data_IF_285781565400
#
_entry.id   IF_285781565400
#
_cell.length_a   1.000
_cell.length_b   1.000
_cell.length_c   1.000
_cell.angle_alpha   90.00
_cell.angle_beta   90.00
_cell.angle_gamma   90.00
#
_symmetry.space_group_name_H-M   'P 1'
#
loop_
_entity.id
_entity.type
_entity.pdbx_description
1 polymer ?
2 non-polymer ?
3 non-polymer ?
4 water ?
#
# COMPACT_ATOMS: atom_id res chain seq x y z
N UNK A 4 -12.05 16.47 6.56
CA UNK A 4 -12.78 15.51 5.75
C UNK A 4 -12.14 14.15 5.98
N UNK A 5 -12.24 13.29 4.97
CA UNK A 5 -11.95 11.86 5.07
C UNK A 5 -10.48 11.68 4.73
N UNK A 6 -9.62 12.03 5.68
CA UNK A 6 -8.19 11.78 5.53
C UNK A 6 -7.84 10.40 6.00
N UNK A 7 -6.83 9.82 5.36
CA UNK A 7 -6.35 8.48 5.67
C UNK A 7 -6.19 8.28 7.18
N UNK A 8 -6.85 7.25 7.72
CA UNK A 8 -6.69 6.91 9.12
C UNK A 8 -7.17 5.48 9.34
N UNK A 9 -6.87 4.96 10.54
CA UNK A 9 -7.39 3.65 10.92
C UNK A 9 -8.80 3.77 11.46
N UNK A 10 -9.66 2.84 11.05
CA UNK A 10 -11.06 2.80 11.44
C UNK A 10 -11.41 1.40 11.92
N UNK A 11 -12.46 1.26 12.74
CA UNK A 11 -12.82 -0.06 13.26
C UNK A 11 -13.37 -0.98 12.19
N UNK A 12 -13.06 -2.27 12.31
CA UNK A 12 -13.58 -3.29 11.40
C UNK A 12 -13.57 -4.61 12.16
N UNK A 13 -14.76 -5.07 12.57
CA UNK A 13 -14.88 -6.37 13.23
C UNK A 13 -15.21 -7.40 12.17
N UNK A 14 -14.49 -8.52 12.20
CA UNK A 14 -14.66 -9.61 11.25
C UNK A 14 -15.08 -10.86 12.02
N UNK A 15 -16.30 -11.30 11.79
CA UNK A 15 -16.76 -12.61 12.22
C UNK A 15 -16.27 -13.64 11.22
N UNK A 16 -15.59 -14.68 11.70
CA UNK A 16 -15.04 -15.66 10.77
C UNK A 16 -16.12 -16.43 10.02
N UNK A 17 -17.34 -16.49 10.56
CA UNK A 17 -18.41 -17.18 9.84
C UNK A 17 -18.73 -16.44 8.54
N UNK A 18 -18.76 -15.12 8.58
CA UNK A 18 -19.18 -14.34 7.43
C UNK A 18 -18.24 -14.50 6.24
N UNK A 19 -17.07 -15.12 6.43
CA UNK A 19 -16.16 -15.39 5.33
C UNK A 19 -15.95 -16.88 5.11
N UNK A 20 -16.63 -17.72 5.89
CA UNK A 20 -16.49 -19.16 5.78
C UNK A 20 -15.24 -19.73 6.41
N UNK A 21 -14.44 -18.91 7.12
CA UNK A 21 -13.26 -19.44 7.77
C UNK A 21 -13.58 -20.20 9.06
N UNK A 22 -14.83 -20.18 9.52
CA UNK A 22 -15.18 -21.06 10.63
C UNK A 22 -15.04 -22.54 10.27
N UNK A 23 -14.76 -22.86 9.01
CA UNK A 23 -14.50 -24.24 8.63
C UNK A 23 -13.18 -24.74 9.20
N UNK A 24 -12.22 -23.86 9.44
CA UNK A 24 -10.93 -24.29 9.98
C UNK A 24 -10.48 -23.51 11.19
N UNK A 25 -11.04 -22.34 11.47
CA UNK A 25 -10.71 -21.61 12.69
C UNK A 25 -11.72 -21.99 13.77
N UNK A 26 -11.22 -22.57 14.86
CA UNK A 26 -12.07 -22.99 15.97
C UNK A 26 -12.35 -21.82 16.92
N UNK A 27 -11.34 -20.99 17.20
CA UNK A 27 -11.46 -19.86 18.11
C UNK A 27 -10.40 -18.84 17.73
N UNK A 28 -10.68 -17.54 17.90
CA UNK A 28 -11.93 -16.90 18.36
C UNK A 28 -13.00 -16.94 17.27
N UNK A 29 -14.26 -16.60 17.58
CA UNK A 29 -15.28 -16.49 16.51
C UNK A 29 -15.06 -15.31 15.57
N UNK A 30 -14.38 -14.28 16.04
CA UNK A 30 -14.12 -13.09 15.23
C UNK A 30 -13.07 -12.27 15.95
N UNK A 31 -12.69 -11.15 15.34
CA UNK A 31 -11.70 -10.28 15.97
C UNK A 31 -11.81 -8.88 15.37
N UNK A 32 -11.18 -7.93 16.04
CA UNK A 32 -11.10 -6.54 15.59
C UNK A 32 -9.93 -6.45 14.63
N UNK A 33 -10.22 -6.48 13.32
CA UNK A 33 -9.18 -6.42 12.30
C UNK A 33 -8.76 -5.01 11.92
N UNK A 34 -9.62 -4.02 12.15
CA UNK A 34 -9.45 -2.64 11.70
C UNK A 34 -9.27 -2.53 10.19
N UNK A 35 -9.27 -1.31 9.67
CA UNK A 35 -9.01 -1.10 8.25
C UNK A 35 -8.50 0.33 8.10
N UNK A 36 -7.91 0.61 6.95
CA UNK A 36 -7.41 1.94 6.66
C UNK A 36 -8.27 2.55 5.59
N UNK A 37 -8.79 3.75 5.85
CA UNK A 37 -9.75 4.40 4.98
C UNK A 37 -9.49 5.89 4.93
N UNK A 38 -9.77 6.51 3.79
CA UNK A 38 -9.58 7.94 3.61
C UNK A 38 -8.59 8.25 2.50
N UNK A 39 -8.45 9.56 2.21
CA UNK A 39 -7.67 10.01 1.06
C UNK A 39 -6.28 10.45 1.50
N UNK A 40 -5.35 10.36 0.57
CA UNK A 40 -3.98 10.82 0.75
C UNK A 40 -3.85 12.15 0.04
N UNK A 41 -4.02 13.23 0.78
CA UNK A 41 -4.02 14.57 0.21
C UNK A 41 -2.67 15.24 0.40
N UNK A 42 -2.20 15.91 -0.65
CA UNK A 42 -0.99 16.72 -0.55
C UNK A 42 -1.32 18.04 0.16
N UNK A 43 -0.45 18.52 1.07
CA UNK A 43 0.82 17.95 1.54
C UNK A 43 0.63 16.71 2.41
N UNK A 44 1.32 15.61 2.09
CA UNK A 44 1.12 14.38 2.83
C UNK A 44 1.66 14.52 4.24
N UNK A 45 0.80 14.31 5.23
CA UNK A 45 1.17 14.48 6.63
C UNK A 45 2.27 13.50 7.01
N UNK A 46 3.18 13.96 7.88
CA UNK A 46 4.34 13.14 8.21
C UNK A 46 3.93 11.86 8.94
N UNK A 47 2.84 11.88 9.70
CA UNK A 47 2.46 10.66 10.41
C UNK A 47 2.01 9.55 9.48
N UNK A 48 1.78 9.85 8.20
CA UNK A 48 1.39 8.83 7.23
C UNK A 48 2.61 8.21 6.55
N UNK A 49 3.79 8.50 7.06
CA UNK A 49 5.10 8.00 6.63
C UNK A 49 5.24 7.87 5.12
N UNK A 50 4.89 8.90 4.35
CA UNK A 50 4.87 8.75 2.89
C UNK A 50 6.27 8.50 2.34
N UNK A 51 6.33 7.62 1.34
CA UNK A 51 7.59 7.42 0.62
C UNK A 51 7.81 8.57 -0.37
N UNK A 52 9.04 8.66 -0.88
CA UNK A 52 9.34 9.67 -1.90
C UNK A 52 8.50 9.43 -3.14
N UNK A 53 8.35 8.16 -3.54
CA UNK A 53 7.50 7.86 -4.68
C UNK A 53 6.06 8.31 -4.45
N UNK A 54 5.53 8.06 -3.26
CA UNK A 54 4.16 8.48 -2.97
C UNK A 54 4.03 10.00 -3.02
N UNK A 55 5.05 10.72 -2.55
CA UNK A 55 5.03 12.17 -2.60
C UNK A 55 5.06 12.66 -4.04
N UNK A 56 5.96 12.09 -4.85
CA UNK A 56 6.10 12.56 -6.22
C UNK A 56 4.88 12.19 -7.04
N UNK A 57 4.38 10.97 -6.88
CA UNK A 57 3.17 10.57 -7.59
C UNK A 57 2.01 11.50 -7.25
N UNK A 58 1.86 11.83 -5.96
CA UNK A 58 0.76 12.70 -5.56
C UNK A 58 0.90 14.09 -6.16
N UNK A 59 2.14 14.59 -6.24
CA UNK A 59 2.37 15.91 -6.80
C UNK A 59 2.09 15.94 -8.30
N UNK A 60 2.56 14.93 -9.03
CA UNK A 60 2.26 14.84 -10.46
C UNK A 60 0.76 14.82 -10.69
N UNK A 61 0.05 14.04 -9.87
CA UNK A 61 -1.39 13.88 -10.06
C UNK A 61 -2.16 15.13 -9.66
N UNK A 62 -1.58 15.92 -8.76
CA UNK A 62 -2.29 17.07 -8.21
C UNK A 62 -2.68 18.07 -9.30
N UNK A 63 -1.76 18.32 -10.22
CA UNK A 63 -1.99 19.28 -11.29
C UNK A 63 -2.32 18.62 -12.62
N UNK A 64 -2.48 17.29 -12.64
CA UNK A 64 -2.81 16.54 -13.89
C UNK A 64 -3.59 15.37 -13.31
N UNK A 65 -4.92 15.47 -13.36
CA UNK A 65 -5.73 14.37 -12.85
C UNK A 65 -5.75 13.17 -13.79
N UNK A 66 -5.26 13.32 -15.02
CA UNK A 66 -5.23 12.22 -16.00
C UNK A 66 -3.85 11.61 -16.16
N UNK A 67 -2.97 11.80 -15.19
CA UNK A 67 -1.64 11.21 -15.18
C UNK A 67 -1.47 10.58 -13.81
N UNK A 68 -0.98 9.33 -13.76
CA UNK A 68 -0.78 8.60 -12.51
C UNK A 68 -2.07 8.63 -11.67
N UNK A 69 -1.97 8.71 -10.34
CA UNK A 69 -3.14 8.64 -9.47
C UNK A 69 -2.74 9.12 -8.07
N UNK A 70 -3.71 9.19 -7.16
CA UNK A 70 -3.41 9.57 -5.78
C UNK A 70 -2.75 8.38 -5.08
N UNK A 71 -1.93 8.66 -4.06
CA UNK A 71 -1.37 7.61 -3.21
C UNK A 71 -2.48 6.94 -2.42
N UNK A 72 -2.26 5.69 -2.04
CA UNK A 72 -3.31 4.87 -1.43
C UNK A 72 -3.10 4.74 0.07
N UNK A 73 -4.20 4.76 0.80
CA UNK A 73 -4.24 4.58 2.25
C UNK A 73 -4.23 3.09 2.54
N UNK A 74 -3.14 2.57 3.10
CA UNK A 74 -2.97 1.13 3.30
C UNK A 74 -2.39 0.86 4.68
N UNK A 75 -2.54 -0.37 5.17
CA UNK A 75 -1.84 -0.75 6.41
C UNK A 75 -0.33 -0.70 6.22
N UNK A 76 0.34 -0.07 7.18
CA UNK A 76 1.79 -0.05 7.22
C UNK A 76 2.37 -0.79 8.42
N UNK A 77 1.53 -1.24 9.35
CA UNK A 77 2.00 -2.10 10.42
C UNK A 77 0.84 -3.01 10.82
N UNK A 78 1.10 -4.31 10.88
CA UNK A 78 0.09 -5.31 11.17
C UNK A 78 0.48 -6.05 12.45
N UNK A 79 -0.53 -6.47 13.22
CA UNK A 79 -0.30 -7.15 14.49
C UNK A 79 -0.84 -8.57 14.43
N UNK A 80 -0.27 -9.49 15.20
CA UNK A 80 -0.83 -10.86 15.25
C UNK A 80 -2.03 -10.96 16.18
N UNK A 81 -2.76 -12.06 16.02
CA UNK A 81 -3.72 -12.52 17.03
C UNK A 81 -3.43 -13.98 17.34
N UNK A 82 -3.98 -14.47 18.45
CA UNK A 82 -3.94 -15.91 18.77
C UNK A 82 -5.15 -16.58 18.12
N UNK A 83 -4.92 -17.75 17.52
CA UNK A 83 -6.01 -18.54 16.96
C UNK A 83 -5.86 -20.00 17.37
N UNK A 84 -6.98 -20.68 17.46
CA UNK A 84 -7.05 -22.13 17.60
C UNK A 84 -7.65 -22.66 16.32
N UNK A 85 -6.93 -23.52 15.62
CA UNK A 85 -7.37 -23.92 14.29
C UNK A 85 -7.04 -25.37 13.98
N UNK A 86 -7.62 -25.83 12.86
CA UNK A 86 -7.34 -27.13 12.29
C UNK A 86 -6.34 -26.99 11.15
N UNK A 87 -5.24 -27.74 11.22
CA UNK A 87 -4.19 -27.70 10.20
C UNK A 87 -3.99 -29.11 9.66
N UNK A 88 -4.53 -29.38 8.47
CA UNK A 88 -4.45 -30.70 7.86
C UNK A 88 -5.02 -31.78 8.79
N UNK A 89 -5.99 -31.40 9.60
CA UNK A 89 -6.72 -32.35 10.42
C UNK A 89 -6.13 -32.60 11.80
N UNK A 90 -5.61 -31.56 12.44
CA UNK A 90 -5.14 -31.66 13.82
C UNK A 90 -5.27 -30.30 14.47
N UNK A 91 -5.78 -30.27 15.70
CA UNK A 91 -6.01 -29.01 16.41
C UNK A 91 -4.66 -28.39 16.76
N UNK A 92 -4.44 -27.18 16.25
CA UNK A 92 -3.18 -26.47 16.43
C UNK A 92 -3.45 -25.13 17.11
N UNK A 93 -2.53 -24.74 17.99
CA UNK A 93 -2.60 -23.45 18.68
C UNK A 93 -1.42 -22.58 18.25
N UNK A 94 -1.72 -21.34 17.91
CA UNK A 94 -0.68 -20.39 17.51
C UNK A 94 -0.95 -19.08 18.24
N UNK A 95 -0.05 -18.71 19.16
CA UNK A 95 -0.25 -17.51 19.97
C UNK A 95 -0.13 -16.24 19.15
N UNK A 96 0.74 -16.22 18.14
CA UNK A 96 0.87 -15.03 17.29
C UNK A 96 0.82 -15.42 15.80
N UNK A 97 -0.39 -15.47 15.28
CA UNK A 97 -0.66 -15.65 13.85
C UNK A 97 -0.52 -14.28 13.20
N UNK A 98 0.55 -14.06 12.46
CA UNK A 98 0.97 -12.71 12.08
C UNK A 98 0.10 -12.11 10.98
N UNK A 99 0.12 -10.78 10.92
CA UNK A 99 -0.44 -10.06 9.78
C UNK A 99 -1.92 -9.80 9.83
N UNK A 100 -2.55 -9.80 11.00
CA UNK A 100 -4.00 -9.90 11.05
C UNK A 100 -4.73 -8.59 11.35
N UNK A 101 -4.18 -7.75 12.22
CA UNK A 101 -4.89 -6.57 12.71
C UNK A 101 -4.06 -5.34 12.38
N UNK A 102 -4.71 -4.29 11.87
CA UNK A 102 -4.00 -3.07 11.53
C UNK A 102 -3.65 -2.32 12.80
N UNK A 103 -2.37 -1.96 12.96
CA UNK A 103 -2.01 -1.03 14.01
C UNK A 103 -1.58 0.34 13.50
N UNK A 104 -1.11 0.44 12.25
CA UNK A 104 -0.79 1.73 11.65
C UNK A 104 -1.21 1.77 10.19
N UNK A 105 -1.63 2.95 9.73
CA UNK A 105 -1.96 3.24 8.35
C UNK A 105 -0.98 4.26 7.78
N UNK A 106 -0.83 4.23 6.45
CA UNK A 106 0.07 5.19 5.81
C UNK A 106 -0.33 5.37 4.36
N UNK A 107 0.33 6.33 3.71
CA UNK A 107 0.11 6.60 2.29
C UNK A 107 1.26 6.02 1.47
N UNK A 108 0.91 5.20 0.48
CA UNK A 108 1.92 4.53 -0.33
C UNK A 108 1.64 4.57 -1.84
N UNK B 4 -7.25 -8.69 -17.92
CA UNK B 4 -7.71 -7.35 -17.59
C UNK B 4 -6.72 -6.54 -16.76
N UNK B 5 -7.22 -5.43 -16.23
CA UNK B 5 -6.41 -4.53 -15.41
C UNK B 5 -6.28 -5.07 -13.99
N UNK B 6 -5.72 -6.26 -13.88
CA UNK B 6 -5.27 -6.74 -12.58
C UNK B 6 -4.06 -5.93 -12.15
N UNK B 7 -3.88 -5.83 -10.84
CA UNK B 7 -2.78 -5.06 -10.23
C UNK B 7 -1.44 -5.41 -10.86
N UNK B 8 -0.73 -4.37 -11.32
CA UNK B 8 0.58 -4.59 -11.93
C UNK B 8 1.36 -3.27 -12.01
N UNK B 9 2.68 -3.39 -12.18
CA UNK B 9 3.51 -2.22 -12.42
C UNK B 9 3.32 -1.72 -13.85
N UNK B 10 3.14 -0.42 -14.02
CA UNK B 10 2.98 0.19 -15.33
C UNK B 10 3.93 1.36 -15.47
N UNK B 11 4.19 1.81 -16.71
CA UNK B 11 5.17 2.87 -16.90
C UNK B 11 4.67 4.22 -16.41
N UNK B 12 5.58 5.02 -15.88
CA UNK B 12 5.26 6.39 -15.51
C UNK B 12 6.55 7.18 -15.55
N UNK B 13 6.69 8.05 -16.54
CA UNK B 13 7.87 8.89 -16.67
C UNK B 13 7.57 10.23 -16.02
N UNK B 14 8.46 10.69 -15.14
CA UNK B 14 8.22 11.93 -14.41
C UNK B 14 9.31 12.92 -14.80
N UNK B 15 8.90 14.05 -15.37
CA UNK B 15 9.82 15.12 -15.68
C UNK B 15 9.89 16.07 -14.49
N UNK B 16 11.11 16.38 -14.03
CA UNK B 16 11.24 17.13 -12.79
C UNK B 16 10.60 18.50 -12.85
N UNK B 17 10.37 19.02 -14.06
CA UNK B 17 9.67 20.28 -14.21
C UNK B 17 8.22 20.18 -13.73
N UNK B 18 7.58 19.02 -13.91
CA UNK B 18 6.20 18.85 -13.47
C UNK B 18 6.07 19.06 -11.97
N UNK B 19 7.01 18.49 -11.19
CA UNK B 19 6.93 18.58 -9.74
C UNK B 19 7.63 19.82 -9.20
N UNK B 20 8.26 20.60 -10.06
CA UNK B 20 8.92 21.83 -9.63
C UNK B 20 10.28 21.61 -8.99
N UNK B 21 10.92 20.49 -9.28
CA UNK B 21 12.25 20.17 -8.76
C UNK B 21 13.37 20.52 -9.73
N UNK B 22 13.04 20.96 -10.93
CA UNK B 22 14.07 21.48 -11.82
C UNK B 22 14.75 22.73 -11.27
N UNK B 23 14.28 23.23 -10.12
CA UNK B 23 14.97 24.35 -9.48
C UNK B 23 16.25 23.90 -8.77
N UNK B 24 16.30 22.66 -8.29
CA UNK B 24 17.52 22.18 -7.66
C UNK B 24 18.16 20.99 -8.35
N UNK B 25 17.39 20.15 -9.04
CA UNK B 25 17.95 18.99 -9.72
C UNK B 25 18.52 19.41 -11.07
N UNK B 26 19.78 19.11 -11.31
CA UNK B 26 20.44 19.42 -12.58
C UNK B 26 20.27 18.28 -13.58
N UNK B 27 20.43 17.05 -13.11
CA UNK B 27 20.33 15.87 -13.96
C UNK B 27 19.90 14.71 -13.07
N UNK B 28 19.12 13.75 -13.61
CA UNK B 28 18.57 13.70 -14.97
C UNK B 28 17.44 14.71 -15.08
N UNK B 29 17.00 15.06 -16.29
CA UNK B 29 15.80 15.92 -16.40
C UNK B 29 14.52 15.23 -15.94
N UNK B 30 14.50 13.91 -15.90
CA UNK B 30 13.37 13.16 -15.38
C UNK B 30 13.77 11.71 -15.23
N UNK B 31 12.81 10.88 -14.83
CA UNK B 31 13.15 9.47 -14.62
C UNK B 31 11.92 8.58 -14.73
N UNK B 32 12.18 7.31 -15.01
CA UNK B 32 11.15 6.26 -15.05
C UNK B 32 10.81 5.87 -13.62
N UNK B 33 9.71 6.43 -13.11
CA UNK B 33 9.30 6.16 -11.74
C UNK B 33 8.39 4.94 -11.62
N UNK B 34 7.68 4.59 -12.69
CA UNK B 34 6.67 3.52 -12.69
C UNK B 34 5.53 3.83 -11.72
N UNK B 35 4.46 3.06 -11.81
CA UNK B 35 3.35 3.18 -10.89
C UNK B 35 2.70 1.81 -10.78
N UNK B 36 1.82 1.66 -9.79
CA UNK B 36 1.07 0.42 -9.56
C UNK B 36 -0.39 0.72 -9.82
N UNK B 37 -1.00 -0.02 -10.76
CA UNK B 37 -2.39 0.22 -11.09
C UNK B 37 -3.08 -1.12 -11.28
N UNK B 38 -4.39 -1.13 -11.09
CA UNK B 38 -5.21 -2.30 -11.32
C UNK B 38 -5.87 -2.77 -10.04
N UNK B 39 -6.72 -3.80 -10.21
CA UNK B 39 -7.55 -4.30 -9.11
C UNK B 39 -6.89 -5.47 -8.40
N UNK B 40 -7.23 -5.60 -7.13
CA UNK B 40 -6.82 -6.74 -6.30
C UNK B 40 -8.02 -7.66 -6.20
N UNK B 41 -8.03 -8.69 -7.03
CA UNK B 41 -9.18 -9.58 -7.15
C UNK B 41 -8.92 -10.90 -6.45
N UNK B 42 -9.89 -11.35 -5.67
CA UNK B 42 -9.84 -12.70 -5.11
C UNK B 42 -10.03 -13.73 -6.22
N UNK B 43 -9.23 -14.81 -6.22
CA UNK B 43 -8.16 -15.15 -5.26
C UNK B 43 -6.90 -14.32 -5.52
N UNK B 44 -6.32 -13.72 -4.48
CA UNK B 44 -5.18 -12.82 -4.66
C UNK B 44 -3.96 -13.62 -5.10
N UNK B 45 -3.38 -13.25 -6.24
CA UNK B 45 -2.28 -14.02 -6.80
C UNK B 45 -1.06 -13.97 -5.88
N UNK B 46 -0.33 -15.07 -5.82
CA UNK B 46 0.81 -15.16 -4.92
C UNK B 46 1.84 -14.08 -5.22
N UNK B 47 2.02 -13.74 -6.50
CA UNK B 47 3.07 -12.80 -6.83
C UNK B 47 2.78 -11.39 -6.31
N UNK B 48 1.56 -11.13 -5.84
CA UNK B 48 1.22 -9.85 -5.25
C UNK B 48 1.45 -9.79 -3.75
N UNK B 49 2.06 -10.83 -3.18
CA UNK B 49 2.45 -11.01 -1.79
C UNK B 49 1.41 -10.47 -0.81
N UNK B 50 0.15 -10.83 -0.95
CA UNK B 50 -0.87 -10.29 -0.04
C UNK B 50 -0.61 -10.68 1.40
N UNK B 51 -0.81 -9.71 2.30
CA UNK B 51 -0.85 -9.99 3.72
C UNK B 51 -2.12 -10.78 4.06
N UNK B 52 -2.14 -11.35 5.27
CA UNK B 52 -3.35 -12.02 5.72
C UNK B 52 -4.48 -11.01 5.87
N UNK B 53 -4.18 -9.80 6.32
CA UNK B 53 -5.21 -8.79 6.47
C UNK B 53 -5.82 -8.43 5.11
N UNK B 54 -4.98 -8.32 4.09
CA UNK B 54 -5.50 -8.00 2.77
C UNK B 54 -6.38 -9.13 2.23
N UNK B 55 -6.01 -10.37 2.51
CA UNK B 55 -6.83 -11.50 2.08
C UNK B 55 -8.18 -11.46 2.79
N UNK B 56 -8.18 -11.24 4.10
CA UNK B 56 -9.44 -11.28 4.85
C UNK B 56 -10.30 -10.07 4.52
N UNK B 57 -9.68 -8.91 4.36
CA UNK B 57 -10.45 -7.73 3.95
C UNK B 57 -11.09 -7.95 2.58
N UNK B 58 -10.34 -8.54 1.66
CA UNK B 58 -10.89 -8.79 0.33
C UNK B 58 -12.08 -9.73 0.41
N UNK B 59 -11.98 -10.77 1.25
CA UNK B 59 -13.05 -11.76 1.33
C UNK B 59 -14.30 -11.18 1.99
N UNK B 60 -14.12 -10.39 3.05
CA UNK B 60 -15.26 -9.71 3.67
C UNK B 60 -16.00 -8.87 2.64
N UNK B 61 -15.24 -8.11 1.83
CA UNK B 61 -15.82 -7.19 0.87
C UNK B 61 -16.41 -7.91 -0.33
N UNK B 62 -15.88 -9.10 -0.62
CA UNK B 62 -16.29 -9.81 -1.82
C UNK B 62 -17.78 -10.13 -1.76
N UNK B 63 -18.27 -10.54 -0.60
CA UNK B 63 -19.66 -10.92 -0.42
C UNK B 63 -20.45 -9.83 0.25
N UNK B 64 -19.81 -8.70 0.54
CA UNK B 64 -20.50 -7.52 1.12
C UNK B 64 -19.76 -6.30 0.58
N UNK B 65 -20.35 -5.61 -0.41
CA UNK B 65 -19.66 -4.46 -0.99
C UNK B 65 -19.83 -3.20 -0.16
N UNK B 66 -20.69 -3.23 0.85
CA UNK B 66 -20.89 -2.11 1.76
C UNK B 66 -20.18 -2.28 3.09
N UNK B 67 -19.24 -3.22 3.16
CA UNK B 67 -18.41 -3.43 4.34
C UNK B 67 -16.96 -3.50 3.86
N UNK B 68 -16.10 -2.73 4.50
CA UNK B 68 -14.66 -2.68 4.17
C UNK B 68 -14.51 -2.25 2.70
N UNK B 69 -13.44 -2.68 2.03
CA UNK B 69 -13.24 -2.35 0.62
C UNK B 69 -12.19 -3.30 0.08
N UNK B 70 -11.90 -3.16 -1.22
CA UNK B 70 -10.88 -4.00 -1.83
C UNK B 70 -9.51 -3.63 -1.28
N UNK B 71 -8.61 -4.61 -1.27
CA UNK B 71 -7.20 -4.34 -1.05
C UNK B 71 -6.70 -3.38 -2.12
N UNK B 72 -5.63 -2.65 -1.80
CA UNK B 72 -5.12 -1.63 -2.71
C UNK B 72 -3.84 -2.10 -3.39
N UNK B 73 -3.73 -1.80 -4.69
CA UNK B 73 -2.52 -2.05 -5.47
C UNK B 73 -1.50 -0.95 -5.20
N UNK B 74 -0.41 -1.27 -4.52
CA UNK B 74 0.57 -0.26 -4.11
C UNK B 74 1.98 -0.78 -4.35
N UNK B 75 2.95 0.14 -4.42
CA UNK B 75 4.35 -0.30 -4.46
C UNK B 75 4.73 -1.05 -3.19
N UNK B 76 5.36 -2.21 -3.38
CA UNK B 76 5.89 -2.98 -2.28
C UNK B 76 7.41 -3.02 -2.24
N UNK B 77 8.06 -2.56 -3.29
CA UNK B 77 9.52 -2.48 -3.36
C UNK B 77 9.87 -1.25 -4.19
N UNK B 78 10.73 -0.38 -3.66
CA UNK B 78 11.16 0.84 -4.34
C UNK B 78 12.67 0.81 -4.52
N UNK B 79 13.14 1.45 -5.59
CA UNK B 79 14.55 1.49 -5.95
C UNK B 79 15.07 2.93 -5.96
N UNK B 80 16.37 3.11 -5.74
CA UNK B 80 16.96 4.45 -5.79
C UNK B 80 17.28 4.87 -7.22
N UNK B 81 17.49 6.17 -7.39
CA UNK B 81 18.13 6.69 -8.57
C UNK B 81 19.29 7.57 -8.11
N UNK B 82 20.16 7.91 -9.05
CA UNK B 82 21.18 8.92 -8.83
C UNK B 82 20.63 10.28 -9.25
N UNK B 83 20.97 11.32 -8.49
CA UNK B 83 20.60 12.68 -8.85
C UNK B 83 21.83 13.58 -8.80
N UNK B 84 21.93 14.46 -9.77
CA UNK B 84 22.94 15.51 -9.79
C UNK B 84 22.21 16.81 -9.47
N UNK B 85 22.66 17.55 -8.47
CA UNK B 85 21.88 18.68 -8.02
C UNK B 85 22.79 19.79 -7.51
N UNK B 86 22.17 20.91 -7.15
CA UNK B 86 22.92 22.07 -6.66
C UNK B 86 22.75 22.16 -5.14
N UNK B 87 23.88 22.08 -4.42
CA UNK B 87 23.93 22.19 -2.96
C UNK B 87 24.56 23.53 -2.62
N UNK B 88 23.72 24.52 -2.33
CA UNK B 88 24.16 25.90 -2.14
C UNK B 88 25.09 26.32 -3.29
N UNK B 89 24.66 26.05 -4.51
CA UNK B 89 25.40 26.47 -5.70
C UNK B 89 26.57 25.58 -6.08
N UNK B 90 26.83 24.51 -5.34
CA UNK B 90 27.92 23.58 -5.65
C UNK B 90 27.31 22.33 -6.28
N UNK B 91 27.86 21.90 -7.41
CA UNK B 91 27.34 20.72 -8.09
C UNK B 91 27.69 19.48 -7.26
N UNK B 92 26.68 18.68 -6.96
CA UNK B 92 26.77 17.59 -6.01
C UNK B 92 26.05 16.38 -6.58
N UNK B 93 26.63 15.20 -6.40
CA UNK B 93 26.04 13.95 -6.88
C UNK B 93 25.72 13.05 -5.69
N UNK B 94 24.48 12.58 -5.61
CA UNK B 94 24.07 11.52 -4.70
C UNK B 94 23.79 10.28 -5.54
N UNK B 95 24.54 9.20 -5.28
CA UNK B 95 24.43 8.00 -6.10
C UNK B 95 23.13 7.23 -5.82
N UNK B 96 22.70 7.19 -4.55
CA UNK B 96 21.62 6.32 -4.09
C UNK B 96 20.60 7.20 -3.38
N UNK B 97 19.67 7.78 -4.15
CA UNK B 97 18.58 8.58 -3.61
C UNK B 97 17.37 7.63 -3.53
N UNK B 98 17.03 7.20 -2.31
CA UNK B 98 16.20 6.01 -2.18
C UNK B 98 14.71 6.34 -2.28
N UNK B 99 13.94 5.29 -2.57
CA UNK B 99 12.50 5.35 -2.51
C UNK B 99 11.84 5.95 -3.73
N UNK B 100 12.51 5.93 -4.89
CA UNK B 100 12.10 6.76 -6.03
C UNK B 100 11.35 6.03 -7.12
N UNK B 101 11.71 4.79 -7.44
CA UNK B 101 11.14 4.06 -8.56
C UNK B 101 10.57 2.72 -8.10
N UNK B 102 9.41 2.33 -8.65
CA UNK B 102 8.80 1.06 -8.28
C UNK B 102 9.52 -0.10 -8.97
N UNK B 103 9.95 -1.09 -8.18
CA UNK B 103 10.34 -2.35 -8.80
C UNK B 103 9.34 -3.49 -8.59
N UNK B 104 8.50 -3.43 -7.55
CA UNK B 104 7.45 -4.43 -7.36
C UNK B 104 6.18 -3.81 -6.79
N UNK B 105 5.04 -4.39 -7.21
CA UNK B 105 3.71 -4.02 -6.75
C UNK B 105 3.07 -5.18 -5.99
N UNK B 106 2.12 -4.85 -5.12
CA UNK B 106 1.44 -5.87 -4.34
C UNK B 106 0.11 -5.38 -3.82
N UNK B 107 -0.70 -6.29 -3.29
CA UNK B 107 -2.00 -5.96 -2.73
C UNK B 107 -1.88 -5.84 -1.22
N UNK B 108 -2.30 -4.70 -0.68
CA UNK B 108 -2.13 -4.43 0.74
C UNK B 108 -3.38 -3.85 1.43
#
# INVERSE_FOLDING_TARGET
GDDGNYCKRTPLYIDFKEIGWDSWIIAPPGYEAYECRGVCFFPLAEHLTPTKHAIIQTLVHLKNSQKASKACCVPTKLEPISILYLDKGVVTLKYKYEGMAVSECGCR
GDDGNYCKRTPLYIDFKEIGWDSWIIAPPGYEAYECRGVCFFPLAEHLTPTKHAIIQTLVHLKNSQKASKACCVPTKLEPISILYLDKGVVTLKYKYEGMAVSECGCR
#
